data_IF_544176829755
#
_entry.id   IF_544176829755
#
_cell.length_a   1.000
_cell.length_b   1.000
_cell.length_c   1.000
_cell.angle_alpha   90.00
_cell.angle_beta   90.00
_cell.angle_gamma   90.00
#
_symmetry.space_group_name_H-M   'P 1'
#
loop_
_entity.id
_entity.type
_entity.pdbx_description
1 polymer ?
#
# COMPACT_ATOMS: atom_id res chain seq x y z
N UNK A 1 1.75 -20.46 -3.66
CA UNK A 1 1.34 -18.67 -3.79
C UNK A 1 2.56 -18.24 -3.42
N UNK A 2 3.27 -17.15 -4.05
CA UNK A 2 4.12 -16.43 -3.30
C UNK A 2 3.08 -16.03 -2.07
N UNK A 3 4.08 -15.63 -1.16
CA UNK A 3 3.47 -14.57 -0.09
C UNK A 3 3.80 -13.14 -0.42
N UNK A 4 2.27 -12.33 -0.24
CA UNK A 4 2.57 -10.57 -0.34
C UNK A 4 3.65 -9.82 0.59
N UNK A 5 4.31 -9.13 0.22
CA UNK A 5 5.08 -8.33 1.25
C UNK A 5 4.97 -6.65 0.33
N UNK A 6 4.07 -5.64 1.55
CA UNK A 6 3.78 -4.92 0.94
C UNK A 6 5.16 -3.49 1.46
N UNK A 7 5.19 -3.06 -0.02
CA UNK A 7 6.54 -1.78 0.15
C UNK A 7 5.79 -0.52 1.06
N UNK A 8 5.89 0.23 1.47
CA UNK A 8 4.94 1.36 1.80
C UNK A 8 5.73 2.05 2.34
N UNK A 9 5.81 3.57 1.65
CA UNK A 9 6.37 4.60 2.24
C UNK A 9 5.82 5.21 3.10
N UNK A 10 5.71 6.30 3.79
CA UNK A 10 4.93 7.44 4.60
C UNK A 10 3.37 7.66 4.88
N UNK A 11 2.75 8.33 5.32
CA UNK A 11 1.47 8.39 4.99
C UNK A 11 1.17 9.65 3.92
N UNK A 12 1.61 10.50 3.98
CA UNK A 12 1.66 11.44 2.88
C UNK A 12 2.90 11.71 1.91
N UNK A 13 2.59 10.54 1.38
CA UNK A 13 4.07 10.27 0.27
C UNK A 13 3.96 11.77 -0.68
N UNK A 14 5.53 11.77 -0.86
CA UNK A 14 6.34 12.68 -1.50
C UNK A 14 6.74 11.98 -2.63
N UNK A 15 7.54 12.28 -3.54
CA UNK A 15 8.48 11.66 -4.56
C UNK A 15 9.11 10.58 -3.66
N UNK A 16 10.12 10.74 -3.15
CA UNK A 16 11.12 10.05 -2.57
C UNK A 16 10.18 8.66 -1.97
N UNK A 17 8.97 9.07 -1.80
CA UNK A 17 8.55 8.13 -0.66
C UNK A 17 7.44 6.91 -1.81
N UNK A 18 7.60 7.70 -3.23
CA UNK A 18 6.65 6.80 -3.87
C UNK A 18 7.56 5.88 -4.97
N UNK A 19 8.90 6.36 -5.65
CA UNK A 19 10.63 6.00 -5.89
C UNK A 19 10.66 5.31 -5.04
N UNK A 20 10.45 5.47 -3.90
CA UNK A 20 11.74 4.42 -2.68
C UNK A 20 10.52 2.93 -2.73
N UNK A 21 9.58 2.24 -2.60
CA UNK A 21 8.47 2.05 -2.81
C UNK A 21 8.51 1.17 -3.92
N UNK A 22 8.69 1.56 -5.47
CA UNK A 22 9.03 0.95 -6.50
C UNK A 22 10.16 0.51 -7.16
N UNK A 23 11.26 1.51 -6.45
CA UNK A 23 12.50 0.81 -7.05
C UNK A 23 12.82 -0.19 -5.99
N UNK A 24 12.51 -0.14 -4.32
CA UNK A 24 12.70 -1.29 -3.43
C UNK A 24 11.64 -2.87 -3.79
N UNK A 25 10.82 -2.46 -4.30
CA UNK A 25 10.18 -3.96 -4.78
C UNK A 25 10.67 -3.92 -6.05
N UNK A 26 11.38 -3.65 -7.37
CA UNK A 26 11.84 -3.75 -8.05
C UNK A 26 13.41 -4.49 -7.54
N UNK A 27 14.21 -4.07 -6.98
CA UNK A 27 15.07 -4.80 -6.18
C UNK A 27 14.85 -6.00 -5.19
N UNK A 28 13.96 -6.11 -4.65
CA UNK A 28 13.32 -7.37 -4.37
C UNK A 28 12.81 -8.77 -4.74
N UNK A 29 11.97 -7.94 -5.94
CA UNK A 29 11.28 -9.05 -6.63
C UNK A 29 12.65 -9.45 -7.78
N UNK A 30 13.85 -8.81 -8.30
CA UNK A 30 14.78 -9.39 -8.87
C UNK A 30 16.11 -10.26 -7.77
N UNK A 31 15.69 -9.75 -6.71
CA UNK A 31 16.51 -11.10 -6.06
C UNK A 31 15.93 -12.32 -5.41
N UNK A 32 14.75 -12.03 -5.75
CA UNK A 32 14.22 -13.77 -5.19
C UNK A 32 13.65 -14.40 -6.06
N UNK A 33 13.90 -13.89 -7.80
CA UNK A 33 13.95 -14.44 -8.79
C UNK A 33 15.69 -15.11 -8.75
N UNK A 34 15.97 -14.37 -8.46
CA UNK A 34 17.96 -15.10 -8.20
C UNK A 34 17.64 -16.34 -6.64
N UNK A 35 17.23 -15.83 -5.95
CA UNK A 35 17.11 -16.89 -4.80
C UNK A 35 16.17 -18.07 -5.62
N UNK A 36 15.66 -18.15 -5.93
CA UNK A 36 14.14 -19.16 -6.95
C UNK A 36 15.36 -19.82 -7.89
N UNK A 37 16.58 -19.00 -8.67
CA UNK A 37 17.01 -20.02 -9.70
C UNK A 37 18.32 -20.56 -9.13
N UNK A 38 18.61 -19.97 -7.69
CA UNK A 38 19.55 -20.87 -6.80
C UNK A 38 18.95 -22.01 -6.07
N UNK A 39 17.54 -21.79 -5.65
CA UNK A 39 17.36 -22.75 -4.89
C UNK A 39 15.26 -22.98 -5.25
N UNK A 40 15.20 -23.60 -5.93
CA UNK A 40 13.71 -24.05 -6.45
C UNK A 40 12.27 -24.18 -5.34
N UNK A 41 12.82 -24.61 -4.24
CA UNK A 41 12.17 -24.67 -2.76
C UNK A 41 12.27 -23.51 -1.92
N UNK A 42 12.69 -22.87 -1.70
CA UNK A 42 12.64 -21.44 -1.10
C UNK A 42 11.44 -20.82 -1.15
N UNK A 43 11.07 -20.29 0.14
CA UNK A 43 10.36 -19.52 0.59
C UNK A 43 9.61 -18.45 -0.65
N UNK A 44 8.79 -17.91 -1.38
CA UNK A 44 8.75 -17.53 -2.34
C UNK A 44 7.66 -16.19 -2.07
N UNK A 45 8.22 -15.01 -1.94
CA UNK A 45 7.86 -13.98 -1.98
C UNK A 45 7.53 -12.80 -2.86
N UNK A 46 6.47 -12.00 -2.50
CA UNK A 46 5.89 -11.28 -3.83
C UNK A 46 5.87 -9.60 -3.17
N UNK A 47 7.06 -8.71 -3.88
CA UNK A 47 7.01 -7.61 -3.25
C UNK A 47 6.29 -6.94 -3.97
N UNK A 48 5.31 -6.08 -3.22
CA UNK A 48 4.16 -5.16 -4.05
C UNK A 48 4.23 -3.59 -3.42
N UNK A 49 4.43 -2.86 -4.08
CA UNK A 49 4.72 -1.50 -4.24
C UNK A 49 3.83 -0.83 -3.78
N UNK A 50 3.73 0.06 -2.67
CA UNK A 50 2.26 0.26 -2.10
C UNK A 50 2.20 2.10 -1.84
N UNK A 51 0.96 2.94 -1.89
CA UNK A 51 1.24 4.25 -1.40
C UNK A 51 0.15 4.77 -0.22
N UNK A 52 0.16 5.50 0.88
CA UNK A 52 -1.06 5.45 1.70
C UNK A 52 -1.61 6.57 1.33
N UNK A 53 -1.51 7.29 0.71
CA UNK A 53 -1.98 8.48 0.01
C UNK A 53 -1.78 8.81 -1.27
N UNK A 54 -3.05 10.63 -1.94
CA UNK A 54 -2.98 10.76 -3.28
C UNK A 54 -1.16 10.36 -3.89
N UNK A 55 -1.24 10.15 -4.73
CA UNK A 55 0.35 10.20 -5.89
C UNK A 55 0.13 11.98 -6.05
N UNK A 56 1.92 12.57 -5.25
CA UNK A 56 2.05 13.28 -5.60
C UNK A 56 2.52 13.81 -7.32
N UNK A 57 1.51 15.33 -8.01
CA UNK A 57 1.75 14.89 -9.46
C UNK A 57 2.74 15.15 -9.95
N UNK A 58 4.34 15.29 -9.50
CA UNK A 58 5.85 15.59 -9.82
C UNK A 58 5.80 13.27 -10.21
N UNK A 59 5.32 12.76 -9.30
CA UNK A 59 5.19 11.41 -9.08
C UNK A 59 3.96 10.70 -10.49
N UNK A 60 3.36 11.12 -10.66
CA UNK A 60 2.02 10.90 -11.29
C UNK A 60 3.06 10.93 -12.88
N UNK A 61 3.00 12.42 -12.82
CA UNK A 61 3.96 12.41 -14.52
C UNK A 61 5.11 11.71 -14.70
N UNK A 62 6.03 11.50 -13.64
CA UNK A 62 7.11 10.70 -14.35
C UNK A 62 6.48 8.95 -14.37
N UNK A 63 5.86 8.41 -13.48
CA UNK A 63 5.57 7.04 -13.98
C UNK A 63 5.09 7.24 -14.94
N UNK A 64 3.95 7.92 -15.39
CA UNK A 64 3.28 7.75 -16.61
C UNK A 64 4.03 8.18 -17.97
N UNK A 65 4.99 9.27 -17.79
CA UNK A 65 5.95 8.85 -18.84
C UNK A 65 6.98 7.95 -19.25
N UNK A 66 7.07 7.51 -17.90
CA UNK A 66 8.81 6.27 -18.83
C UNK A 66 7.48 4.64 -18.53
N UNK A 67 5.72 4.91 -18.19
CA UNK A 67 5.17 3.53 -18.16
C UNK A 67 5.50 2.86 -17.45
N UNK A 68 5.61 3.56 -16.51
CA UNK A 68 5.94 2.78 -14.67
C UNK A 68 4.63 2.75 -14.00
N UNK A 69 4.13 1.38 -13.48
CA UNK A 69 2.91 1.40 -12.96
C UNK A 69 2.40 1.77 -11.68
N UNK A 70 1.42 2.79 -10.90
CA UNK A 70 1.69 3.52 -9.99
C UNK A 70 1.30 2.46 -8.69
N UNK A 71 1.95 2.47 -7.75
CA UNK A 71 1.77 1.42 -6.49
C UNK A 71 0.55 2.03 -6.33
N UNK A 72 0.35 0.56 -5.35
CA UNK A 72 -1.18 0.32 -5.08
C UNK A 72 -1.68 0.89 -4.27
N UNK A 73 -2.63 1.86 -4.12
CA UNK A 73 -3.04 2.93 -3.08
C UNK A 73 -4.17 1.77 -1.92
N UNK A 74 -3.38 1.66 -0.39
CA UNK A 74 -3.85 0.92 0.37
C UNK A 74 -4.07 1.56 1.51
N UNK A 75 -5.11 1.70 2.30
CA UNK A 75 -6.05 2.34 3.40
C UNK A 75 -4.87 2.74 4.68
N UNK A 76 -4.70 0.86 4.69
CA UNK A 76 -4.04 0.13 6.14
C UNK A 76 -3.07 -0.89 6.28
N UNK A 77 -2.31 -1.68 6.29
CA UNK A 77 -2.36 -2.85 6.64
C UNK A 77 -2.37 -3.96 7.83
N UNK A 78 -4.09 -3.65 8.29
CA UNK A 78 -4.63 -4.79 8.72
C UNK A 78 -4.88 -5.78 7.94
N UNK A 79 -4.73 -7.09 8.97
CA UNK A 79 -4.72 -8.67 8.29
C UNK A 79 -6.47 -8.27 7.80
N UNK A 80 -6.11 -9.21 6.69
CA UNK A 80 -8.05 -9.46 5.58
C UNK A 80 -8.36 -10.63 5.53
N UNK A 81 -9.51 -11.46 5.43
CA UNK A 81 -10.14 -12.74 5.22
C UNK A 81 -9.16 -13.15 4.18
N UNK A 82 -8.76 -12.57 3.06
CA UNK A 82 -7.58 -13.15 2.25
C UNK A 82 -6.05 -13.72 2.64
N UNK A 83 -5.86 -13.38 3.78
CA UNK A 83 -4.79 -13.67 4.33
C UNK A 83 -4.96 -14.96 5.32
N UNK A 84 -5.91 -15.32 5.31
CA UNK A 84 -5.93 -16.78 6.01
C UNK A 84 -7.28 -17.61 6.02
N UNK A 85 -7.75 -17.49 4.76
CA UNK A 85 -8.76 -18.20 3.89
C UNK A 85 -7.77 -19.25 3.10
N UNK A 86 -8.72 -20.69 3.09
CA UNK A 86 -8.02 -21.91 2.77
C UNK A 86 -8.85 -21.82 1.13
N UNK A 87 -7.61 -21.33 0.26
CA UNK A 87 -7.80 -21.52 -1.25
C UNK A 87 -7.61 -22.14 -2.05
N UNK A 88 -7.60 -22.45 -3.11
CA UNK A 88 -8.50 -22.53 -3.56
C UNK A 88 -9.99 -23.71 -3.01
N UNK A 89 -11.08 -23.54 -2.77
CA UNK A 89 -11.75 -23.92 -2.27
C UNK A 89 -12.54 -25.03 -3.28
N UNK A 90 -12.63 -26.33 -2.56
CA UNK A 90 -13.29 -27.37 -2.91
C UNK A 90 -14.95 -27.51 -2.76
N UNK A 91 -15.40 -27.66 -4.23
CA UNK A 91 -16.54 -27.31 -4.52
C UNK A 91 -17.26 -28.43 -5.06
N UNK A 92 -18.84 -28.46 -5.18
CA UNK A 92 -19.25 -29.63 -5.88
C UNK A 92 -20.45 -28.85 -6.29
N UNK A 93 -21.01 -29.18 -7.79
CA UNK A 93 -22.79 -28.91 -8.24
C UNK A 93 -23.86 -29.50 -6.98
N UNK A 94 -24.77 -29.12 -7.25
CA UNK A 94 -25.73 -29.24 -6.11
C UNK A 94 -26.39 -30.67 -6.93
N UNK A 95 -26.23 -31.56 -8.05
CA UNK A 95 -26.60 -32.40 -8.84
C UNK A 95 -25.45 -33.46 -8.17
N UNK A 96 -24.41 -33.79 -7.48
CA UNK A 96 -23.12 -34.23 -7.49
C UNK A 96 -24.13 -35.40 -6.20
N UNK A 97 -23.68 -36.79 -6.09
CA UNK A 97 -24.14 -37.33 -5.23
C UNK A 97 -23.74 -37.40 -4.00
N UNK A 98 -24.50 -38.01 -3.06
CA UNK A 98 -23.66 -37.75 -1.77
C UNK A 98 -22.64 -38.75 -1.67
N UNK A 99 -22.27 -39.53 -2.15
CA UNK A 99 -21.09 -40.46 -2.20
C UNK A 99 -19.96 -39.58 -2.36
N UNK A 100 -20.05 -38.91 -3.62
CA UNK A 100 -19.14 -38.24 -4.14
C UNK A 100 -18.83 -37.02 -3.19
N UNK A 101 -19.34 -36.36 -2.40
CA UNK A 101 -19.13 -35.58 -1.74
C UNK A 101 -18.51 -36.19 -0.36
N UNK A 102 -18.83 -37.48 0.12
CA UNK A 102 -18.50 -37.99 1.86
C UNK A 102 -16.97 -38.60 0.74
N UNK A 103 -16.95 -39.02 -0.35
CA UNK A 103 -15.04 -39.14 -0.56
C UNK A 103 -14.13 -38.12 -0.78
N UNK A 104 -14.66 -36.84 -0.83
CA UNK A 104 -13.91 -35.75 -1.03
C UNK A 104 -13.87 -35.24 0.17
N UNK A 105 -14.55 -35.32 0.85
CA UNK A 105 -14.28 -34.85 2.25
C UNK A 105 -13.45 -35.61 3.09
N UNK A 106 -13.29 -37.12 2.96
CA UNK A 106 -11.85 -38.29 3.30
C UNK A 106 -10.94 -37.77 2.63
N UNK A 107 -10.67 -37.65 1.26
CA UNK A 107 -9.31 -37.51 0.53
C UNK A 107 -8.58 -36.56 0.65
N UNK A 108 -9.23 -35.50 0.77
CA UNK A 108 -8.90 -34.26 1.28
C UNK A 108 -8.87 -33.69 3.22
N UNK A 109 -9.33 -34.49 3.64
CA UNK A 109 -9.38 -34.48 5.03
C UNK A 109 -10.06 -32.87 5.65
N UNK A 110 -11.13 -32.41 4.89
CA UNK A 110 -11.90 -31.67 5.30
C UNK A 110 -13.33 -32.11 5.96
N UNK A 111 -14.18 -30.84 6.57
CA UNK A 111 -15.10 -30.89 6.99
C UNK A 111 -16.21 -30.55 6.45
N UNK A 112 -16.37 -29.45 5.74
CA UNK A 112 -17.13 -28.52 4.61
C UNK A 112 -16.98 -28.88 3.12
N UNK A 113 -17.85 -29.01 2.07
CA UNK A 113 -17.45 -28.69 0.64
C UNK A 113 -18.63 -27.85 0.56
N UNK A 114 -18.45 -26.72 -0.33
CA UNK A 114 -19.10 -25.78 -1.04
C UNK A 114 -19.96 -26.37 -2.06
N UNK A 115 -20.91 -25.95 -2.56
CA UNK A 115 -22.05 -26.77 -3.29
C UNK A 115 -22.39 -25.65 -4.04
N UNK A 116 -22.40 -25.61 -5.35
CA UNK A 116 -22.77 -24.59 -6.33
C UNK A 116 -24.08 -24.97 -7.15
N UNK A 117 -24.44 -23.60 -8.03
CA UNK A 117 -25.51 -24.13 -8.44
C UNK A 117 -25.36 -24.38 -10.07
N UNK A 118 -26.17 -24.13 -10.81
CA UNK A 118 -25.52 -24.58 -12.27
C UNK A 118 -24.83 -23.88 -13.17
N UNK A 119 -24.95 -22.21 -12.44
CA UNK A 119 -24.16 -21.43 -12.65
C UNK A 119 -22.74 -21.29 -12.43
N UNK A 120 -22.79 -21.68 -11.46
CA UNK A 120 -20.90 -21.99 -10.83
C UNK A 120 -21.05 -21.01 -9.13
N UNK A 121 -22.40 -20.50 -9.32
CA UNK A 121 -21.96 -19.69 -8.02
C UNK A 121 -22.94 -20.31 -6.59
N UNK A 122 -22.44 -20.02 -5.54
CA UNK A 122 -22.58 -20.40 -4.27
C UNK A 122 -23.82 -20.38 -4.13
N UNK A 123 -24.35 -21.98 -3.62
CA UNK A 123 -25.65 -22.28 -3.11
C UNK A 123 -25.80 -22.71 -1.84
N UNK A 124 -24.75 -22.73 -1.15
CA UNK A 124 -24.37 -23.77 0.37
C UNK A 124 -23.27 -24.25 0.65
N UNK A 125 -23.56 -24.64 1.52
CA UNK A 125 -22.08 -26.13 2.05
C UNK A 125 -23.16 -27.38 2.35
N UNK A 126 -21.89 -28.49 2.45
CA UNK A 126 -22.53 -29.70 2.94
C UNK A 126 -21.31 -30.08 3.95
N UNK A 127 -21.81 -30.51 5.04
CA UNK A 127 -20.32 -30.53 5.82
C UNK A 127 -20.56 -32.07 6.64
N UNK A 128 -19.66 -33.16 6.69
CA UNK A 128 -19.32 -34.16 7.31
C UNK A 128 -20.41 -34.40 8.66
N UNK A 129 -20.94 -33.41 9.26
CA UNK A 129 -21.83 -33.51 10.34
C UNK A 129 -23.44 -33.59 9.79
N UNK A 130 -23.46 -32.83 8.80
CA UNK A 130 -24.37 -33.15 7.85
C UNK A 130 -25.08 -34.36 7.04
N UNK A 131 -24.01 -35.12 7.04
CA UNK A 131 -23.83 -36.50 5.98
C UNK A 131 -24.50 -37.24 7.08
N UNK A 132 -23.44 -37.27 8.39
CA UNK A 132 -23.89 -38.56 9.36
C UNK A 132 -25.07 -37.79 10.22
N UNK A 133 -25.71 -36.39 10.55
CA UNK A 133 -27.00 -36.57 10.83
C UNK A 133 -28.01 -37.23 9.66
N UNK A 134 -27.72 -37.41 8.77
CA UNK A 134 -28.65 -38.39 7.49
C UNK A 134 -28.55 -39.74 7.85
N UNK A 135 -27.45 -40.09 8.26
CA UNK A 135 -27.16 -41.57 7.91
C UNK A 135 -27.49 -42.05 9.25
N UNK A 136 -27.66 -41.68 10.38
CA UNK A 136 -28.48 -41.64 11.71
C UNK A 136 -29.65 -41.71 12.21
N UNK A 137 -29.84 -40.42 10.89
CA UNK A 137 -31.53 -40.19 10.98
C UNK A 137 -32.40 -41.75 10.19
N UNK A 138 -31.54 -42.36 9.00
CA UNK A 138 -32.22 -43.06 8.58
C UNK A 138 -31.96 -44.15 9.17
N UNK A 139 -30.90 -44.69 10.33
CA UNK A 139 -30.98 -46.11 10.86
C UNK A 139 -31.58 -45.46 12.12
N UNK A 140 -32.03 -44.69 12.59
CA UNK A 140 -33.03 -44.28 13.81
C UNK A 140 -34.82 -44.48 13.36
N UNK A 141 -34.58 -43.75 12.31
CA UNK A 141 -36.51 -44.03 11.67
C UNK A 141 -36.66 -45.65 11.79
N UNK A 142 -35.86 -46.33 11.32
CA UNK A 142 -36.25 -48.22 11.17
C UNK A 142 -36.16 -48.38 13.15
N UNK A 143 -35.68 -48.12 13.68
CA UNK A 143 -35.64 -48.14 15.18
C UNK A 143 -36.54 -47.90 15.82
N UNK A 144 -38.03 -47.11 15.36
CA UNK A 144 -38.90 -46.50 15.70
C UNK A 144 -40.28 -46.82 15.08
N UNK A 145 -40.08 -47.49 14.17
CA UNK A 145 -41.51 -48.53 13.62
C UNK A 145 -41.30 -49.90 13.76
N UNK A 146 -40.88 -50.60 14.56
CA UNK A 146 -40.68 -51.57 15.71
C UNK A 146 -40.97 -52.95 14.60
N UNK A 147 -40.63 -53.11 13.74
CA UNK A 147 -40.79 -53.93 12.40
C UNK A 147 -39.34 -54.85 12.14
N UNK A 148 -39.09 -56.25 12.44
CA UNK A 148 -37.84 -56.77 12.49
C UNK A 148 -37.70 -56.40 10.82
N UNK A 149 -36.76 -55.17 10.59
CA UNK A 149 -36.09 -54.94 9.42
C UNK A 149 -34.84 -55.94 9.05
N UNK A 150 -34.50 -56.45 8.25
CA UNK A 150 -33.48 -57.49 7.88
C UNK A 150 -32.40 -56.01 7.61
N UNK A 151 -30.97 -56.78 7.97
CA UNK A 151 -29.69 -56.16 7.81
C UNK A 151 -29.76 -55.65 6.01
N UNK A 152 -30.40 -56.14 5.38
CA UNK A 152 -30.16 -56.24 4.04
C UNK A 152 -31.28 -54.99 3.32
N UNK A 153 -32.23 -54.86 4.27
CA UNK A 153 -33.16 -53.34 4.34
C UNK A 153 -32.50 -51.84 4.78
N UNK A 154 -31.92 -52.26 6.05
CA UNK A 154 -31.33 -50.99 6.17
C UNK A 154 -29.73 -50.75 4.92
N UNK A 155 -28.99 -51.68 4.93
CA UNK A 155 -28.01 -51.35 3.81
C UNK A 155 -28.88 -50.72 2.34
N UNK A 156 -29.85 -51.38 1.21
CA UNK A 156 -30.53 -50.73 0.57
C UNK A 156 -30.87 -49.51 0.96
N UNK A 157 -31.13 -48.67 2.48
CA UNK A 157 -31.79 -47.65 2.47
C UNK A 157 -30.28 -46.65 2.53
N UNK A 158 -29.40 -47.49 3.15
CA UNK A 158 -27.75 -46.64 2.91
C UNK A 158 -27.78 -46.61 1.63
N UNK A 159 -27.58 -47.53 0.42
CA UNK A 159 -27.12 -47.46 -0.47
C UNK A 159 -28.23 -46.61 -1.37
N UNK A 160 -29.45 -46.47 -1.50
CA UNK A 160 -30.51 -45.47 -1.72
C UNK A 160 -29.88 -44.04 -1.38
N UNK A 161 -29.67 -43.57 -0.25
CA UNK A 161 -29.47 -41.98 0.56
C UNK A 161 -27.60 -42.30 -0.40
N UNK A 162 -27.06 -43.16 -0.67
CA UNK A 162 -25.57 -42.58 -1.49
C UNK A 162 -25.92 -42.19 -2.99
N UNK A 163 -26.46 -42.30 -3.59
CA UNK A 163 -27.33 -41.81 -4.56
C UNK A 163 -27.90 -40.43 -4.72
N UNK A 164 -28.08 -40.08 -3.53
CA UNK A 164 -28.96 -39.06 -3.51
C UNK A 164 -27.86 -37.29 -3.90
N UNK A 165 -28.63 -36.49 -4.64
CA UNK A 165 -28.44 -35.14 -4.84
C UNK A 165 -28.17 -34.85 -3.29
N UNK A 166 -27.06 -33.84 -3.37
CA UNK A 166 -26.15 -33.32 -2.07
C UNK A 166 -27.20 -31.85 -1.72
N UNK A 167 -27.96 -31.59 -3.14
CA UNK A 167 -28.46 -30.21 -2.64
C UNK A 167 -30.06 -30.33 -1.64
N UNK A 168 -29.76 -32.00 -1.01
CA UNK A 168 -31.22 -31.94 -0.49
C UNK A 168 -30.49 -32.08 1.37
N UNK A 169 -29.40 -31.62 1.49
CA UNK A 169 -28.73 -31.43 2.61
C UNK A 169 -27.32 -30.31 3.00
N UNK A 170 -27.88 -28.99 1.86
CA UNK A 170 -27.32 -27.99 1.70
C UNK A 170 -27.44 -26.96 2.97
N UNK A 171 -27.04 -26.62 3.92
CA UNK A 171 -26.96 -25.66 4.95
C UNK A 171 -26.64 -24.73 3.95
N UNK A 172 -27.19 -23.03 4.27
CA UNK A 172 -27.54 -21.70 4.03
C UNK A 172 -26.74 -20.74 4.70
N UNK A 173 -26.98 -21.47 6.20
CA UNK A 173 -26.40 -20.60 7.58
C UNK A 173 -25.13 -20.26 7.87
N UNK A 174 -24.34 -20.92 6.76
CA UNK A 174 -22.78 -20.57 6.75
C UNK A 174 -22.50 -18.89 7.02
N UNK A 175 -22.11 -18.31 7.46
CA UNK A 175 -21.39 -16.90 7.51
C UNK A 175 -20.68 -16.83 6.46
N UNK A 176 -20.90 -15.54 5.82
CA UNK A 176 -20.22 -15.03 4.38
C UNK A 176 -19.74 -14.23 4.76
N UNK A 177 -18.88 -13.72 3.76
CA UNK A 177 -17.40 -12.92 3.58
C UNK A 177 -16.86 -12.51 2.49
N UNK A 178 -16.51 -11.73 2.62
CA UNK A 178 -15.28 -10.94 1.06
C UNK A 178 -13.87 -11.32 1.26
N UNK A 179 -13.10 -11.49 0.54
CA UNK A 179 -11.97 -11.15 0.70
C UNK A 179 -11.07 -10.55 1.82
N UNK A 180 -11.41 -9.40 1.24
CA UNK A 180 -10.87 -7.82 1.73
C UNK A 180 -11.51 -7.46 2.86
N UNK A 181 -12.70 -8.11 3.73
CA UNK A 181 -13.25 -8.08 5.30
C UNK A 181 -11.78 -8.47 5.78
N UNK A 182 -12.08 -6.98 6.72
CA UNK A 182 -10.97 -7.56 8.35
C UNK A 182 -11.26 -8.23 8.99
N UNK A 183 -9.67 -9.31 9.32
CA UNK A 183 -9.63 -10.13 9.99
C UNK A 183 -10.48 -10.22 11.42
N UNK A 184 -10.22 -8.90 12.04
CA UNK A 184 -10.97 -8.64 13.55
C UNK A 184 -11.77 -8.69 13.30
N UNK A 185 -12.98 -7.99 12.20
CA UNK A 185 -14.21 -8.04 12.60
C UNK A 185 -15.30 -9.35 12.25
N UNK A 186 -14.28 -10.02 11.31
CA UNK A 186 -15.10 -11.50 11.40
C UNK A 186 -14.42 -12.66 12.26
N UNK A 187 -13.71 -12.81 12.60
CA UNK A 187 -13.23 -13.08 13.74
C UNK A 187 -14.37 -13.64 15.17
N UNK A 188 -14.68 -12.06 15.62
CA UNK A 188 -15.69 -12.34 16.47
C UNK A 188 -17.05 -13.01 15.91
N UNK A 189 -17.40 -12.41 14.93
CA UNK A 189 -18.71 -13.60 14.47
C UNK A 189 -18.53 -14.60 13.99
N UNK A 190 -17.36 -14.83 13.63
CA UNK A 190 -16.65 -16.53 13.39
C UNK A 190 -16.52 -17.70 14.34
N UNK A 191 -16.00 -16.57 15.75
CA UNK A 191 -16.07 -17.29 16.97
C UNK A 191 -17.40 -17.84 17.57
N UNK A 192 -18.41 -16.70 17.48
CA UNK A 192 -19.89 -16.88 17.84
C UNK A 192 -20.28 -17.75 16.76
N UNK A 193 -20.49 -18.35 15.69
CA UNK A 193 -21.53 -18.58 14.75
C UNK A 193 -21.17 -20.07 14.94
N UNK A 194 -22.71 -20.57 14.95
CA UNK A 194 -22.71 -22.20 15.47
C UNK A 194 -22.03 -23.08 14.60
N UNK A 195 -21.49 -22.81 12.88
CA UNK A 195 -21.22 -23.58 12.22
C UNK A 195 -19.75 -23.46 12.22
N UNK A 196 -18.93 -22.42 12.85
CA UNK A 196 -18.08 -22.30 12.79
C UNK A 196 -16.99 -22.27 11.64
N UNK A 197 -17.44 -21.76 10.44
CA UNK A 197 -17.24 -21.49 9.30
C UNK A 197 -17.77 -20.19 8.52
N UNK A 198 -17.19 -19.66 7.65
CA UNK A 198 -17.21 -18.67 6.71
C UNK A 198 -16.96 -19.29 5.30
N UNK A 199 -18.32 -19.08 4.49
CA UNK A 199 -17.98 -18.91 3.03
C UNK A 199 -17.22 -17.51 2.23
N UNK A 200 -16.38 -17.41 1.89
CA UNK A 200 -15.63 -16.62 1.54
C UNK A 200 -16.10 -16.44 -0.19
N UNK A 201 -16.49 -14.90 -1.05
CA UNK A 201 -17.09 -14.93 -2.26
C UNK A 201 -16.91 -13.80 -2.47
N UNK A 202 -16.38 -14.25 -3.61
CA UNK A 202 -15.58 -12.43 -4.76
C UNK A 202 -17.19 -11.68 -4.43
N UNK A 203 -16.72 -10.62 -5.81
CA UNK A 203 -17.58 -9.90 -6.03
C UNK A 203 -19.42 -10.26 -7.03
N UNK A 204 -18.52 -11.60 -7.72
CA UNK A 204 -19.57 -12.32 -9.07
C UNK A 204 -20.44 -13.58 -8.10
N UNK A 205 -20.32 -13.23 -6.35
CA UNK A 205 -21.26 -14.23 -5.82
C UNK A 205 -19.99 -16.21 -6.04
N UNK A 206 -19.11 -16.05 -6.53
CA UNK A 206 -18.35 -16.87 -6.95
C UNK A 206 -17.59 -17.62 -5.47
N UNK A 207 -17.55 -18.89 -4.99
CA UNK A 207 -16.56 -19.06 -3.44
C UNK A 207 -15.32 -19.56 -3.83
N UNK A 208 -14.61 -18.42 -3.34
CA UNK A 208 -12.87 -18.41 -3.95
C UNK A 208 -12.20 -19.13 -2.14
N UNK A 209 -12.89 -19.08 -1.45
CA UNK A 209 -12.43 -19.88 0.35
C UNK A 209 -13.03 -19.76 0.62
N UNK A 210 -12.66 -20.79 2.11
CA UNK A 210 -13.21 -20.65 3.07
C UNK A 210 -12.50 -20.52 4.38
N UNK A 211 -13.24 -20.00 5.83
CA UNK A 211 -12.54 -19.72 7.08
C UNK A 211 -13.29 -20.58 7.53
N UNK A 212 -12.47 -21.31 8.50
CA UNK A 212 -12.67 -22.27 10.19
C UNK A 212 -11.68 -21.41 11.11
N UNK A 213 -12.48 -21.89 11.99
CA UNK A 213 -11.59 -21.39 13.72
C UNK A 213 -10.53 -21.31 13.55
N UNK A 214 -10.07 -22.85 12.87
CA UNK A 214 -8.69 -22.99 13.21
C UNK A 214 -7.82 -22.17 12.18
N UNK A 215 -7.96 -21.71 10.90
CA UNK A 215 -7.24 -20.82 10.15
C UNK A 215 -7.41 -19.32 10.91
N UNK A 216 -8.46 -18.99 12.26
CA UNK A 216 -8.48 -18.05 12.12
C UNK A 216 -7.57 -18.14 14.35
N UNK A 217 -7.16 -19.50 14.58
CA UNK A 217 -6.37 -19.58 15.64
C UNK A 217 -4.94 -18.65 16.06
N UNK A 218 -4.23 -18.44 15.31
CA UNK A 218 -3.43 -17.47 14.76
C UNK A 218 -3.82 -16.01 14.40
N UNK A 219 -3.74 -15.13 14.83
CA UNK A 219 -3.30 -13.77 14.48
C UNK A 219 -2.66 -13.61 13.36
N UNK A 220 -2.99 -13.79 11.81
CA UNK A 220 -1.63 -13.71 10.94
C UNK A 220 -1.59 -11.74 11.33
N UNK A 221 -0.41 -11.80 9.99
CA UNK A 221 0.62 -10.64 10.31
C UNK A 221 0.72 -10.32 9.31
N UNK A 222 0.41 -9.03 8.42
CA UNK A 222 0.87 -9.12 7.19
C UNK A 222 2.69 -8.54 6.91
N UNK A 223 3.13 -9.02 6.38
CA UNK A 223 4.80 -8.87 6.20
C UNK A 223 4.71 -7.01 5.40
N UNK A 224 5.23 -6.24 5.85
CA UNK A 224 5.69 -4.76 5.58
C UNK A 224 7.09 -4.55 5.44
N UNK A 225 7.64 -4.02 4.31
CA UNK A 225 8.88 -3.45 4.69
C UNK A 225 8.77 -1.88 4.13
N UNK A 226 9.26 -1.41 5.13
CA UNK A 226 9.14 0.39 5.67
C UNK A 226 10.19 1.23 4.43
N UNK A 227 9.93 2.00 3.36
CA UNK A 227 10.47 2.79 2.96
C UNK A 227 10.65 4.47 3.17
N UNK A 228 11.46 5.27 3.57
CA UNK A 228 11.75 6.50 3.87
C UNK A 228 10.88 6.92 4.67
N UNK A 229 10.98 6.23 5.68
CA UNK A 229 10.41 6.56 7.14
C UNK A 229 10.66 5.33 8.15
N UNK A 230 10.78 5.44 9.57
CA UNK A 230 10.53 4.76 10.41
C UNK A 230 10.25 5.15 11.85
N UNK A 231 9.12 6.32 11.83
CA UNK A 231 8.17 6.59 12.68
C UNK A 231 6.68 6.17 12.67
N UNK A 232 6.12 5.43 13.83
CA UNK A 232 4.99 4.62 13.52
C UNK A 232 3.63 5.99 13.31
N UNK A 233 4.02 7.17 13.55
CA UNK A 233 2.97 9.02 13.03
C UNK A 233 3.12 8.46 11.62
N UNK A 234 4.24 8.10 11.42
CA UNK A 234 3.75 8.46 9.57
C UNK A 234 3.54 6.92 8.89
N UNK A 235 4.02 5.72 9.52
CA UNK A 235 3.38 4.93 9.47
C UNK A 235 1.98 4.35 8.81
N UNK A 236 1.48 3.21 8.29
CA UNK A 236 0.21 2.62 7.54
C UNK A 236 -1.08 3.00 9.03
N UNK A 237 -1.99 2.74 9.18
CA UNK A 237 -2.74 2.10 10.23
C UNK A 237 -2.76 0.78 10.21
N UNK A 238 -2.84 0.46 11.25
CA UNK A 238 -2.47 -1.24 11.60
C UNK A 238 -0.84 -2.07 11.86
N UNK A 239 -0.15 -1.02 11.78
CA UNK A 239 1.27 -1.36 11.73
C UNK A 239 2.02 -2.07 12.61
N UNK A 240 1.34 -1.32 13.94
CA UNK A 240 1.59 -2.14 14.90
C UNK A 240 1.37 -3.55 14.93
N UNK A 241 0.23 -3.83 14.21
CA UNK A 241 -0.55 -5.62 14.59
C UNK A 241 0.35 -6.40 12.94
N UNK A 242 0.99 -5.68 12.24
CA UNK A 242 2.14 -6.16 10.73
C UNK A 242 3.13 -6.77 10.92
N UNK A 243 4.10 -7.52 10.93
CA UNK A 243 5.47 -8.12 10.61
C UNK A 243 6.13 -6.95 9.82
N UNK A 244 6.89 -5.86 10.42
CA UNK A 244 7.95 -5.09 9.63
C UNK A 244 9.39 -6.46 9.41
N UNK A 245 9.53 -6.49 7.91
CA UNK A 245 10.45 -7.68 7.89
C UNK A 245 11.93 -6.65 7.09
N UNK A 246 11.53 -5.42 6.50
CA UNK A 246 12.94 -4.76 6.52
C UNK A 246 12.95 -2.90 6.57
N UNK A 247 13.84 -2.23 6.97
CA UNK A 247 13.38 -1.02 6.60
C UNK A 247 14.40 -0.46 5.67
N UNK A 248 14.12 0.42 5.11
CA UNK A 248 15.28 1.27 3.99
C UNK A 248 14.87 2.88 4.39
N UNK A 249 15.73 3.16 4.91
CA UNK A 249 15.57 5.03 5.09
C UNK A 249 16.59 5.96 5.42
N UNK A 250 16.72 7.20 5.13
CA UNK A 250 17.59 8.00 5.31
C UNK A 250 17.64 9.58 6.69
N UNK A 251 16.07 8.91 7.19
CA UNK A 251 15.87 9.99 8.14
C UNK A 251 16.84 9.49 9.59
N UNK A 252 16.61 10.48 10.07
CA UNK A 252 16.74 10.10 12.05
C UNK A 252 16.06 9.00 12.59
N UNK A 253 16.70 8.41 13.14
CA UNK A 253 16.25 6.51 13.50
C UNK A 253 14.83 7.38 14.71
N UNK A 254 13.46 6.65 14.53
CA UNK A 254 12.42 7.27 15.05
C UNK A 254 11.84 6.19 16.49
N UNK A 255 11.01 5.54 16.43
CA UNK A 255 9.95 4.70 17.59
C UNK A 255 9.31 3.53 16.88
N UNK A 256 9.87 3.19 15.44
CA UNK A 256 8.93 2.00 15.15
C UNK A 256 10.59 0.67 15.99
N UNK A 257 9.20 0.05 16.40
CA UNK A 257 10.07 -1.04 16.63
C UNK A 257 9.16 -2.64 16.35
N UNK A 258 9.77 -3.82 16.65
CA UNK A 258 10.43 -4.71 15.78
C UNK A 258 10.02 -6.05 17.07
N UNK A 259 9.25 -7.11 16.77
CA UNK A 259 9.40 -8.13 17.43
C UNK A 259 10.36 -9.25 17.44
N UNK A 260 11.26 -9.01 16.11
CA UNK A 260 12.33 -9.88 15.85
C UNK A 260 13.15 -9.24 14.97
N UNK A 261 14.46 -9.58 15.07
CA UNK A 261 15.39 -9.12 14.20
C UNK A 261 15.15 -8.99 13.05
N UNK A 262 15.23 -7.86 12.42
CA UNK A 262 14.92 -7.75 11.08
C UNK A 262 16.10 -6.17 9.96
N UNK A 263 16.53 -6.80 9.20
CA UNK A 263 17.46 -5.56 8.21
C UNK A 263 16.92 -4.06 8.49
N UNK A 264 18.01 -3.64 8.83
CA UNK A 264 17.19 -1.95 8.99
C UNK A 264 18.91 -1.48 8.33
N UNK A 265 18.52 -0.93 7.00
CA UNK A 265 19.49 0.35 6.00
C UNK A 265 18.82 1.39 6.31
N UNK A 266 20.11 2.34 7.23
CA UNK A 266 19.48 3.80 7.70
C UNK A 266 21.25 4.40 7.03
N UNK A 267 20.94 5.65 6.01
CA UNK A 267 22.29 6.34 6.01
C UNK A 267 21.97 7.74 5.90
N UNK A 268 22.85 8.49 6.06
CA UNK A 268 22.62 9.88 6.14
C UNK A 268 23.05 10.35 4.35
N UNK A 269 21.99 10.09 3.72
CA UNK A 269 22.63 11.11 2.38
C UNK A 269 20.59 11.34 1.96
N UNK A 270 20.77 11.89 1.20
CA UNK A 270 19.60 13.12 0.11
C UNK A 270 18.60 12.33 0.23
N UNK A 271 18.42 11.41 0.13
CA UNK A 271 16.94 10.42 -0.30
C UNK A 271 17.27 8.68 -0.27
N UNK A 272 16.05 8.10 0.12
CA UNK A 272 15.98 7.18 0.26
C UNK A 272 16.03 5.88 -0.81
N UNK A 273 15.62 6.86 -2.48
CA UNK A 273 16.15 6.17 -3.50
C UNK A 273 17.77 6.08 -4.16
N UNK A 274 18.36 7.28 -3.03
CA UNK A 274 19.77 6.95 -3.67
C UNK A 274 20.19 5.77 -2.41
N UNK A 275 19.71 5.12 -1.10
CA UNK A 275 20.31 3.79 -0.47
C UNK A 275 20.01 2.43 -1.35
N UNK A 276 18.70 2.65 -1.88
CA UNK A 276 18.02 1.35 -2.90
C UNK A 276 18.87 1.72 -4.63
N UNK A 277 19.46 2.81 -4.95
CA UNK A 277 20.13 3.10 -6.17
C UNK A 277 21.90 2.18 -5.85
N UNK A 278 22.24 2.14 -4.85
CA UNK A 278 23.55 2.16 -4.09
C UNK A 278 22.89 -0.03 -4.28
N UNK A 279 22.07 -0.25 -3.66
CA UNK A 279 21.66 -1.81 -3.72
C UNK A 279 21.39 -2.45 -4.54
N UNK A 280 21.09 -1.87 -5.71
CA UNK A 280 20.55 -2.14 -7.25
C UNK A 280 21.91 -2.46 -7.69
N UNK A 281 23.11 -1.31 -7.49
CA UNK A 281 23.92 -1.53 -8.03
C UNK A 281 25.01 -2.45 -7.22
N UNK A 282 25.16 -2.90 -6.08
CA UNK A 282 26.19 -3.29 -5.21
C UNK A 282 25.39 -5.02 -5.57
N UNK A 283 24.19 -5.52 -6.32
CA UNK A 283 23.79 -6.66 -6.44
C UNK A 283 23.99 -7.04 -7.85
N UNK A 284 24.26 -5.56 -8.71
CA UNK A 284 24.83 -5.82 -9.90
C UNK A 284 23.11 -6.44 -10.85
N UNK A 285 21.96 -5.50 -10.72
CA UNK A 285 21.05 -5.75 -11.29
C UNK A 285 21.03 -4.63 -12.60
N UNK A 286 20.28 -5.10 -13.22
CA UNK A 286 20.46 -3.88 -14.46
C UNK A 286 19.21 -3.28 -14.12
N UNK A 287 19.19 -1.74 -14.07
CA UNK A 287 17.73 -0.71 -13.77
C UNK A 287 17.52 -0.56 -15.24
N UNK A 288 16.50 -0.87 -15.53
CA UNK A 288 15.41 -0.28 -16.35
C UNK A 288 15.19 1.24 -16.51
N UNK A 289 15.53 2.03 -17.75
CA UNK A 289 14.84 3.02 -17.61
C UNK A 289 14.02 4.22 -16.87
N UNK A 290 12.69 3.26 -17.00
CA UNK A 290 11.53 3.66 -16.02
C UNK A 290 11.88 3.60 -14.55
N UNK A 291 12.66 2.54 -14.13
CA UNK A 291 13.12 2.24 -12.84
C UNK A 291 14.12 3.69 -12.50
N UNK A 292 15.06 3.70 -13.35
CA UNK A 292 16.09 5.01 -13.11
C UNK A 292 15.30 6.26 -13.21
N UNK A 293 14.86 6.65 -14.25
CA UNK A 293 14.00 7.78 -13.89
C UNK A 293 13.06 8.25 -12.46
N UNK A 294 12.27 6.72 -12.21
CA UNK A 294 11.75 7.09 -10.89
C UNK A 294 12.81 7.77 -9.97
N UNK A 295 13.95 6.68 -10.05
CA UNK A 295 14.53 6.58 -8.82
C UNK A 295 15.14 8.36 -8.93
N UNK A 296 16.03 8.44 -10.10
CA UNK A 296 16.60 9.65 -10.46
C UNK A 296 15.66 10.83 -10.13
N UNK A 297 14.66 10.89 -10.06
CA UNK A 297 12.93 12.18 -9.90
C UNK A 297 13.15 11.59 -8.60
N UNK A 298 13.22 11.11 -7.67
CA UNK A 298 13.29 11.26 -6.02
C UNK A 298 14.54 12.09 -5.41
N UNK A 299 15.75 11.31 -5.98
CA UNK A 299 16.84 12.21 -5.56
C UNK A 299 16.93 13.71 -6.10
N UNK A 300 16.59 14.22 -7.19
CA UNK A 300 16.85 15.44 -7.34
C UNK A 300 15.60 16.35 -6.57
N UNK A 301 14.67 15.55 -6.23
CA UNK A 301 13.78 16.63 -5.65
C UNK A 301 13.91 16.52 -4.25
N UNK A 302 14.48 15.28 -3.28
CA UNK A 302 14.80 15.40 -1.67
C UNK A 302 16.02 16.17 -1.90
N UNK A 303 16.90 16.25 -2.68
CA UNK A 303 18.10 17.36 -2.77
C UNK A 303 17.87 18.49 -3.46
N UNK A 304 16.77 19.16 -3.90
CA UNK A 304 16.80 20.31 -4.25
C UNK A 304 18.21 20.00 -6.01
N UNK A 305 17.92 19.14 -6.21
CA UNK A 305 18.85 18.95 -7.84
C UNK A 305 20.15 19.43 -7.24
N UNK A 306 20.66 18.58 -5.41
CA UNK A 306 21.81 18.65 -5.17
C UNK A 306 22.14 19.91 -4.75
N UNK A 307 21.18 21.07 -4.54
CA UNK A 307 21.63 22.15 -3.90
C UNK A 307 21.39 21.99 -2.59
N UNK A 308 20.27 21.28 -1.82
CA UNK A 308 20.27 21.12 -0.29
C UNK A 308 21.40 20.85 0.42
N UNK A 309 21.64 21.48 1.48
CA UNK A 309 22.55 20.99 2.70
C UNK A 309 22.84 19.19 2.60
N UNK A 310 21.95 18.61 2.33
CA UNK A 310 21.32 16.94 2.85
C UNK A 310 22.36 16.53 1.85
N UNK A 311 22.41 16.77 0.54
CA UNK A 311 22.71 16.44 -0.56
C UNK A 311 24.36 16.23 -0.22
N UNK A 312 24.24 14.80 -0.96
CA UNK A 312 25.67 14.01 0.07
C UNK A 312 26.71 13.77 -1.88
N UNK A 313 27.64 13.18 -1.64
CA UNK A 313 29.09 12.71 -2.61
C UNK A 313 28.29 11.36 -3.07
N UNK A 314 27.20 10.44 -2.20
CA UNK A 314 26.62 9.27 -2.87
C UNK A 314 25.62 9.97 -3.41
N UNK A 315 24.70 10.79 -3.24
CA UNK A 315 23.55 10.85 -4.53
C UNK A 315 24.15 11.30 -5.74
N UNK A 316 25.00 12.34 -5.90
CA UNK A 316 25.49 12.50 -6.84
C UNK A 316 26.41 11.47 -7.81
N UNK A 317 27.07 10.68 -7.15
CA UNK A 317 27.40 9.65 -8.22
C UNK A 317 26.10 8.69 -8.48
N UNK A 318 25.35 8.27 -7.47
CA UNK A 318 23.55 7.69 -8.09
C UNK A 318 23.26 8.64 -8.98
N UNK A 319 23.08 9.97 -9.10
CA UNK A 319 22.40 11.05 -10.16
C UNK A 319 23.01 10.76 -11.25
N UNK A 320 24.68 10.87 -11.23
CA UNK A 320 24.88 10.91 -12.47
C UNK A 320 25.03 9.03 -13.23
N UNK A 321 24.80 8.49 -12.22
CA UNK A 321 24.70 7.16 -12.83
C UNK A 321 23.59 6.88 -13.08
N UNK A 322 22.33 7.15 -12.79
CA UNK A 322 20.96 7.18 -13.09
C UNK A 322 20.65 8.05 -14.57
N UNK A 323 20.98 9.25 -13.96
CA UNK A 323 20.74 10.24 -15.81
C UNK A 323 21.48 9.71 -16.80
N UNK A 324 22.82 8.58 -16.44
CA UNK A 324 23.32 8.25 -18.07
C UNK A 324 22.69 6.87 -18.57
N UNK A 325 21.78 6.31 -18.02
CA UNK A 325 20.57 5.00 -18.31
C UNK A 325 19.72 6.12 -18.84
N UNK A 326 19.22 6.81 -17.76
CA UNK A 326 18.17 8.04 -19.00
C UNK A 326 18.45 8.88 -20.46
N UNK A 327 19.87 8.78 -20.37
CA UNK A 327 20.63 9.71 -21.16
C UNK A 327 20.09 11.31 -21.13
N UNK A 328 19.66 11.61 -20.28
CA UNK A 328 19.09 12.93 -19.55
C UNK A 328 20.09 14.10 -19.17
N UNK A 329 20.25 15.50 -18.78
CA UNK A 329 20.99 16.09 -18.26
C UNK A 329 20.57 16.16 -16.84
N UNK A 330 21.06 15.91 -15.63
CA UNK A 330 20.26 15.98 -14.03
C UNK A 330 19.81 17.18 -13.76
N UNK A 331 20.57 18.47 -14.49
CA UNK A 331 19.28 19.62 -14.26
C UNK A 331 18.41 19.85 -14.70
N UNK A 332 18.36 19.65 -15.91
CA UNK A 332 16.79 19.58 -16.81
C UNK A 332 15.97 18.22 -16.81
N UNK A 333 16.65 17.70 -16.50
CA UNK A 333 15.68 16.42 -15.70
C UNK A 333 15.01 16.51 -14.20
N UNK A 334 15.44 17.07 -13.32
CA UNK A 334 15.21 17.75 -12.15
C UNK A 334 13.97 18.92 -12.47
N UNK A 335 14.31 20.15 -13.52
CA UNK A 335 13.41 21.00 -13.52
C UNK A 335 12.40 20.77 -13.76
N UNK A 336 12.42 20.03 -15.00
CA UNK A 336 11.04 18.96 -15.72
C UNK A 336 10.39 18.79 -14.24
N UNK A 337 10.93 17.57 -13.61
CA UNK A 337 10.18 16.75 -12.52
C UNK A 337 9.41 18.45 -11.51
N UNK A 338 10.02 19.16 -11.36
CA UNK A 338 9.40 20.25 -10.18
C UNK A 338 8.63 21.04 -11.68
N UNK A 339 8.57 21.34 -12.55
CA UNK A 339 7.54 22.03 -13.31
C UNK A 339 6.14 21.10 -13.52
N UNK A 340 6.51 19.53 -13.22
CA UNK A 340 5.38 18.28 -12.78
C UNK A 340 4.64 18.62 -12.00
N UNK A 341 5.19 19.20 -10.76
CA UNK A 341 4.56 19.63 -9.27
C UNK A 341 3.41 20.56 -9.53
N UNK A 342 2.71 21.00 -10.67
CA UNK A 342 1.48 22.09 -10.46
C UNK A 342 2.13 23.16 -10.35
N UNK A 343 3.83 23.32 -10.31
CA UNK A 343 4.40 24.31 -9.90
C UNK A 343 4.36 26.11 -9.22
N UNK A 344 4.64 27.02 -8.75
CA UNK A 344 4.90 28.30 -8.48
C UNK A 344 3.77 28.83 -9.61
N UNK A 345 3.75 28.41 -10.95
CA UNK A 345 2.68 29.30 -11.85
C UNK A 345 1.25 28.55 -11.35
N UNK A 346 0.28 27.79 -11.06
CA UNK A 346 -0.90 27.23 -10.55
C UNK A 346 -1.10 27.11 -8.60
N UNK A 347 -0.07 28.05 -7.80
CA UNK A 347 -0.13 27.76 -6.49
C UNK A 347 -1.41 28.67 -6.48
N UNK A 348 -1.84 29.25 -5.79
CA UNK A 348 -2.71 29.89 -4.76
C UNK A 348 -1.83 31.03 -4.05
N UNK A 349 -1.73 32.56 -4.75
CA UNK A 349 -0.94 33.44 -4.14
C UNK A 349 -1.12 33.45 -2.78
N UNK A 350 -2.07 33.27 -2.08
CA UNK A 350 -2.17 33.53 -0.38
C UNK A 350 -1.11 32.26 0.10
N UNK A 351 -1.50 31.28 -0.33
CA UNK A 351 -0.39 29.90 -0.11
C UNK A 351 1.19 30.59 -0.30
N UNK A 352 1.37 30.82 -1.57
CA UNK A 352 2.48 31.08 -1.80
C UNK A 352 3.00 32.01 -0.83
N UNK A 353 2.46 33.37 -0.64
CA UNK A 353 3.29 34.73 0.30
C UNK A 353 2.87 33.79 2.21
N UNK A 354 2.13 33.34 2.04
CA UNK A 354 1.89 33.17 3.47
C UNK A 354 2.43 31.50 3.97
N UNK A 355 2.87 30.45 3.67
CA UNK A 355 3.44 29.40 3.99
C UNK A 355 4.64 29.35 4.49
N UNK A 356 5.26 30.70 4.31
CA UNK A 356 6.31 30.82 5.70
C UNK A 356 6.55 32.10 5.57
N UNK A 357 5.89 32.69 6.33
CA UNK A 357 5.86 34.16 7.01
C UNK A 357 5.85 34.38 8.54
N UNK A 358 6.36 35.53 8.70
CA UNK A 358 6.84 35.70 9.94
C UNK A 358 6.53 37.48 10.51
N UNK A 359 6.00 37.82 11.51
CA UNK A 359 5.50 39.26 11.67
C UNK A 359 6.31 39.72 12.98
N UNK A 360 7.49 40.97 12.41
CA UNK A 360 8.52 41.19 12.80
C UNK A 360 8.02 42.97 13.80
N UNK A 361 8.12 42.77 15.14
CA UNK A 361 8.36 44.52 15.78
C UNK A 361 9.09 45.15 15.34
N UNK A 362 9.21 46.17 15.18
CA UNK A 362 10.03 47.47 14.49
C UNK A 362 9.11 48.87 15.12
N UNK A 363 10.52 49.80 15.59
CA UNK A 363 9.82 50.87 16.69
C UNK A 363 8.68 51.98 15.48
N UNK A 364 8.45 51.48 14.05
CA UNK A 364 7.69 51.99 13.65
C UNK A 364 5.99 51.53 13.52
N UNK A 365 6.28 50.05 13.94
CA UNK A 365 5.19 49.50 13.99
C UNK A 365 5.40 47.87 13.76
N UNK A 366 4.36 47.48 13.03
CA UNK A 366 4.67 45.78 12.49
C UNK A 366 4.75 45.76 10.92
N UNK A 367 5.57 44.77 10.91
CA UNK A 367 6.31 44.36 9.58
C UNK A 367 5.70 43.07 9.42
N UNK A 368 5.58 42.01 8.28
CA UNK A 368 5.21 40.62 7.55
C UNK A 368 6.45 40.27 6.65
N UNK A 369 7.34 39.73 6.76
CA UNK A 369 8.58 39.17 6.29
C UNK A 369 8.16 37.94 5.96
N UNK A 370 8.20 37.51 4.64
CA UNK A 370 7.52 35.92 3.69
C UNK A 370 8.91 35.24 2.92
N UNK A 371 9.03 34.15 3.00
CA UNK A 371 9.58 33.77 2.15
C UNK A 371 8.88 32.41 1.10
N UNK A 372 9.46 32.30 -0.11
CA UNK A 372 8.98 31.65 -1.27
C UNK A 372 10.32 31.02 -1.85
N UNK A 373 10.71 29.78 -1.71
CA UNK A 373 11.45 29.12 -2.14
C UNK A 373 11.15 28.56 -3.58
N UNK A 374 12.18 28.86 -4.73
CA UNK A 374 11.85 28.37 -5.74
C UNK A 374 12.53 27.73 -6.63
N UNK A 375 12.43 26.73 -7.84
CA UNK A 375 13.12 26.47 -8.66
C UNK A 375 13.08 26.93 -10.19
N UNK A 376 11.67 27.90 -10.38
CA UNK A 376 11.52 28.29 -11.49
C UNK A 376 10.98 29.83 -11.30
N UNK A 377 11.75 30.37 -10.95
CA UNK A 377 12.06 32.23 -10.69
C UNK A 377 11.05 32.85 -11.73
N UNK A 378 11.43 32.42 -12.60
CA UNK A 378 10.53 33.00 -14.06
C UNK A 378 9.10 33.13 -13.98
N UNK A 379 8.59 31.62 -12.94
CA UNK A 379 7.00 31.67 -13.71
C UNK A 379 5.97 32.27 -12.62
N UNK A 380 7.24 32.32 -10.99
CA UNK A 380 6.58 33.51 -10.02
C UNK A 380 6.68 34.43 -10.57
N UNK A 381 7.78 35.29 -11.02
CA UNK A 381 8.02 36.28 -11.59
C UNK A 381 6.56 36.75 -12.62
N UNK A 382 6.15 35.83 -13.58
CA UNK A 382 5.40 36.30 -14.50
C UNK A 382 4.00 36.66 -13.87
N UNK A 383 3.76 36.54 -12.20
CA UNK A 383 2.68 36.58 -11.38
C UNK A 383 2.51 37.73 -10.45
N UNK A 384 3.71 38.45 -10.77
CA UNK A 384 4.25 39.99 -10.00
C UNK A 384 3.19 40.66 -9.95
N UNK A 385 2.30 41.15 -10.42
CA UNK A 385 1.28 41.88 -10.56
C UNK A 385 0.28 41.25 -9.87
N UNK A 386 -0.34 39.87 -9.74
CA UNK A 386 -0.99 39.20 -8.71
C UNK A 386 -0.45 39.53 -7.27
N UNK A 387 0.62 39.05 -7.07
CA UNK A 387 1.50 38.96 -6.07
C UNK A 387 1.25 40.05 -5.19
N UNK A 388 1.80 40.83 -5.85
CA UNK A 388 1.74 42.83 -5.24
C UNK A 388 0.34 43.09 -4.97
N UNK A 389 -0.47 42.76 -5.43
CA UNK A 389 -1.99 43.10 -5.20
C UNK A 389 -2.25 42.39 -3.86
N UNK A 390 -1.84 41.14 -3.94
CA UNK A 390 -2.34 40.76 -2.21
C UNK A 390 -1.63 40.79 -1.51
N UNK A 391 -0.30 41.34 -1.33
CA UNK A 391 0.43 42.17 -0.52
C UNK A 391 0.14 42.96 -0.28
N UNK A 392 -0.78 43.98 -0.96
CA UNK A 392 -1.31 45.59 -0.63
C UNK A 392 -2.20 44.92 0.68
N UNK A 393 -3.22 44.39 0.10
CA UNK A 393 -4.24 43.89 0.44
C UNK A 393 -3.88 43.14 1.81
N UNK A 394 -2.84 42.38 2.20
CA UNK A 394 -2.79 42.07 3.75
C UNK A 394 -2.07 43.65 4.43
N UNK A 395 -1.06 43.98 3.68
CA UNK A 395 -0.47 44.87 4.38
C UNK A 395 -1.78 45.98 4.88
N UNK A 396 -2.97 46.56 4.16
CA UNK A 396 -3.64 47.01 4.26
C UNK A 396 -4.95 46.53 5.78
N UNK A 397 -5.25 45.17 5.52
CA UNK A 397 -6.07 44.41 6.49
C UNK A 397 -5.56 43.93 7.58
N UNK A 398 -4.21 43.61 7.84
CA UNK A 398 -3.76 43.83 9.24
C UNK A 398 -2.60 44.66 9.56
N UNK A 399 -2.93 46.16 9.06
CA UNK A 399 -2.23 47.19 9.48
C UNK A 399 -0.44 46.98 9.80
N UNK A 400 0.27 46.03 8.85
CA UNK A 400 1.65 46.20 8.62
C UNK A 400 1.86 47.83 7.90
N UNK A 401 3.43 47.65 8.62
CA UNK A 401 3.98 49.35 8.08
C UNK A 401 4.53 48.92 6.88
N UNK A 402 5.20 47.52 6.35
CA UNK A 402 5.12 47.17 5.17
C UNK A 402 5.34 45.26 4.84
N UNK A 403 4.96 44.76 3.59
CA UNK A 403 5.02 43.54 3.48
C UNK A 403 6.21 43.35 2.85
N UNK A 404 6.84 42.38 3.14
CA UNK A 404 8.11 42.05 2.16
C UNK A 404 8.11 40.52 1.61
N UNK A 405 7.96 40.34 0.26
CA UNK A 405 8.46 38.45 0.05
C UNK A 405 9.48 38.41 -0.47
N UNK A 406 10.26 37.40 -0.04
CA UNK A 406 11.26 37.03 -0.80
C UNK A 406 11.17 36.12 -1.41
N UNK A 407 11.51 35.73 -2.73
CA UNK A 407 11.34 34.92 -3.67
C UNK A 407 12.94 34.47 -3.76
N UNK A 408 13.32 33.21 -3.56
CA UNK A 408 14.43 32.65 -4.25
C UNK A 408 14.48 31.53 -4.81
N UNK A 409 15.14 32.19 -5.61
CA UNK A 409 15.72 31.01 -7.05
C UNK A 409 16.77 30.05 -6.48
N UNK A 410 16.60 28.21 -6.29
CA UNK A 410 17.37 27.90 -5.69
C UNK A 410 18.55 27.54 -6.32
N UNK A 411 17.90 27.54 -7.89
CA UNK A 411 19.00 26.83 -8.98
C UNK A 411 19.89 28.38 -9.30
N UNK A 412 19.78 29.21 -9.94
CA UNK A 412 20.24 30.57 -9.85
C UNK A 412 21.02 30.93 -8.55
N UNK A 413 20.71 30.98 -7.27
CA UNK A 413 21.44 31.29 -5.95
C UNK A 413 21.25 32.33 -5.75
N UNK A 414 19.91 33.23 -5.98
CA UNK A 414 19.59 34.41 -6.25
C UNK A 414 18.15 34.85 -5.55
N UNK A 415 17.90 35.86 -5.17
CA UNK A 415 16.55 35.88 -4.75
C UNK A 415 16.32 37.43 -5.28
N UNK A 416 14.59 37.32 -5.58
CA UNK A 416 14.25 38.79 -5.76
C UNK A 416 13.51 39.35 -5.09
N UNK A 417 13.16 40.64 -4.54
CA UNK A 417 11.85 41.30 -3.13
C UNK A 417 11.06 41.59 -4.08
N UNK A 418 10.15 41.64 -3.59
CA UNK A 418 8.42 42.11 -3.47
C UNK A 418 8.32 42.81 -2.38
N UNK A 419 7.69 44.05 -2.51
CA UNK A 419 7.62 44.77 -1.25
C UNK A 419 6.72 45.78 -1.16
N UNK A 420 5.90 45.69 -0.48
CA UNK A 420 4.60 46.90 -0.67
C UNK A 420 4.55 47.72 0.90
N UNK A 421 4.77 49.09 0.54
CA UNK A 421 4.78 49.86 2.20
C UNK A 421 5.62 50.91 1.29
N UNK A 422 5.73 52.37 2.35
CA UNK A 422 6.71 53.21 2.50
C UNK A 422 8.22 52.72 2.00
N UNK A 423 8.69 53.10 0.71
CA UNK A 423 9.55 52.78 0.61
C UNK A 423 10.97 53.42 1.33
N UNK A 424 10.40 54.52 2.22
CA UNK A 424 11.75 55.61 2.71
C UNK A 424 11.85 54.40 4.51
N UNK A 425 10.64 53.86 4.52
CA UNK A 425 10.88 52.85 6.27
C UNK A 425 11.76 51.35 5.03
N UNK A 426 11.08 50.66 4.39
CA UNK A 426 12.14 49.70 3.66
C UNK A 426 13.46 49.99 3.26
N UNK A 427 14.04 51.06 3.13
CA UNK A 427 15.43 51.61 3.10
C UNK A 427 16.36 51.53 4.39
N UNK A 428 15.70 51.16 5.49
CA UNK A 428 16.17 51.25 6.70
C UNK A 428 16.15 50.00 7.29
N UNK A 429 15.45 49.26 7.05
CA UNK A 429 15.73 47.74 7.69
C UNK A 429 17.01 47.18 6.96
#
# INVERSE_FOLDING_TARGET
MATPVLIVGHKNPDNDSIAGAVGFAYYKNEMMKRTLAQNPDAEEFEYIPCRLGPLPEESEAILSEYGIEAPQLIPHVFARVSDVMSSPVISLPGSATLLKASQLLAVHDIRSIVVTDEEGKYAGVVSSRKIAERYISTLCKEAKEATEHSASTIAADLQASLTQDIMSLVDNRPMIVAPDDLYNDVFEDLMANELREAVVLDENGVAVGIVTRSDVAVKPRRKVALVDHNEFSQAADGMSEAEIVEIVDHHRIGDVCTNQPIRFTNMPVGSSATIITCKLRDADIEIPEGIAATLLSAILTDTVILKSPTATDVDRRQVEYLAGIIGQDPTEFGLHVFNARGGDAEMDVKTLVTADSKEFKIPEGTILIAQHETVTLDAVMKREEEIREFLRDLKEKNGYEFVLLLVTDIIAEGSNFLVEGDRKKVDKV
#
